data_IF_840367174080
#
_entry.id   IF_840367174080
#
_cell.length_a   1.000
_cell.length_b   1.000
_cell.length_c   1.000
_cell.angle_alpha   90.00
_cell.angle_beta   90.00
_cell.angle_gamma   90.00
#
_symmetry.space_group_name_H-M   'P 1'
#
loop_
_entity.id
_entity.type
_entity.pdbx_description
1 polymer ?
#
# COMPACT_ATOMS: atom_id res chain seq x y z
N UNK A 1 25.04 -11.43 -36.95
CA UNK A 1 24.18 -12.13 -36.41
C UNK A 1 24.15 -12.04 -35.31
N UNK A 2 23.70 -10.94 -34.80
CA UNK A 2 23.54 -10.73 -32.73
C UNK A 2 22.13 -11.26 -32.71
N UNK A 3 22.59 -11.78 -31.46
CA UNK A 3 21.20 -13.32 -30.72
C UNK A 3 20.12 -11.91 -30.54
N UNK A 4 18.93 -12.22 -30.73
CA UNK A 4 17.64 -11.52 -30.11
C UNK A 4 17.52 -11.98 -28.51
N UNK A 5 18.47 -11.03 -28.14
CA UNK A 5 17.88 -10.98 -26.52
C UNK A 5 16.37 -10.55 -26.10
N UNK A 6 16.10 -11.71 -25.74
CA UNK A 6 13.78 -11.04 -25.48
C UNK A 6 13.65 -10.29 -24.44
N UNK A 7 13.77 -8.93 -25.17
CA UNK A 7 13.64 -8.17 -23.79
C UNK A 7 12.03 -8.51 -23.37
N UNK A 8 12.07 -9.47 -22.36
CA UNK A 8 11.03 -9.60 -21.51
C UNK A 8 10.16 -8.00 -20.69
N UNK A 9 9.87 -7.65 -21.61
CA UNK A 9 9.10 -6.18 -21.48
C UNK A 9 7.73 -6.95 -21.08
N UNK A 10 7.29 -6.94 -19.35
CA UNK A 10 6.27 -7.06 -18.65
C UNK A 10 5.19 -6.39 -19.00
N UNK A 11 4.34 -6.46 -20.06
CA UNK A 11 3.35 -5.38 -20.70
C UNK A 11 2.08 -5.03 -19.65
N UNK A 12 3.14 -3.79 -19.09
CA UNK A 12 1.80 -3.34 -18.33
C UNK A 12 0.55 -3.01 -18.50
N UNK A 13 -0.27 -4.27 -18.32
CA UNK A 13 -1.57 -4.72 -18.68
C UNK A 13 -2.87 -4.03 -17.05
N UNK A 14 -2.88 -2.96 -17.36
CA UNK A 14 -3.56 -2.35 -16.55
C UNK A 14 -4.68 -3.24 -15.93
N UNK A 15 -4.65 -3.50 -14.46
CA UNK A 15 -5.03 -4.46 -13.46
C UNK A 15 -6.51 -3.50 -13.06
N UNK A 16 -7.29 -4.28 -13.19
CA UNK A 16 -8.37 -3.89 -12.20
C UNK A 16 -8.63 -3.24 -10.70
N UNK A 17 -9.43 -2.19 -10.61
CA UNK A 17 -9.66 -2.46 -9.34
C UNK A 17 -10.51 -2.62 -8.17
N UNK A 18 -9.98 -3.38 -6.93
CA UNK A 18 -10.67 -4.42 -6.05
C UNK A 18 -10.68 -3.95 -5.25
N UNK A 19 -11.90 -3.03 -4.46
CA UNK A 19 -11.88 -2.15 -3.36
C UNK A 19 -12.46 -3.29 -2.31
N UNK A 20 -11.66 -2.68 -1.03
CA UNK A 20 -11.88 -3.61 0.28
C UNK A 20 -12.81 -2.48 1.20
N UNK A 21 -13.86 -3.17 1.86
CA UNK A 21 -14.45 -2.07 3.25
C UNK A 21 -14.82 -3.14 3.95
N UNK A 22 -15.27 -2.81 5.08
CA UNK A 22 -15.99 -3.02 6.62
C UNK A 22 -17.24 -3.12 6.30
N UNK A 23 -17.84 -4.29 6.65
CA UNK A 23 -19.08 -4.04 6.22
C UNK A 23 -20.09 -5.11 7.35
N UNK A 24 -21.04 -4.40 8.33
CA UNK A 24 -21.73 -5.54 9.19
C UNK A 24 -23.03 -5.85 8.59
N UNK A 25 -23.18 -7.23 8.53
CA UNK A 25 -24.41 -8.20 8.18
C UNK A 25 -24.71 -9.14 9.28
N UNK A 26 -26.22 -9.02 9.25
CA UNK A 26 -27.01 -9.78 10.53
C UNK A 26 -25.98 -9.73 12.13
N UNK A 27 -25.23 -8.99 12.62
CA UNK A 27 -24.71 -8.86 13.37
C UNK A 27 -23.34 -9.36 13.15
N UNK A 28 -22.65 -9.62 12.11
CA UNK A 28 -21.47 -10.30 11.64
C UNK A 28 -20.38 -9.73 10.90
N UNK A 29 -19.56 -9.23 11.34
CA UNK A 29 -18.37 -8.39 10.69
C UNK A 29 -17.79 -8.69 9.13
N UNK A 30 -18.00 -8.45 8.22
CA UNK A 30 -17.40 -9.35 6.64
C UNK A 30 -16.54 -7.75 6.27
N UNK A 31 -15.59 -8.24 5.05
CA UNK A 31 -14.74 -7.80 4.41
C UNK A 31 -15.30 -7.67 3.28
N UNK A 32 -15.90 -6.38 2.64
CA UNK A 32 -16.81 -6.34 1.23
C UNK A 32 -16.00 -5.90 0.49
N UNK A 33 -15.77 -6.93 -0.89
CA UNK A 33 -14.76 -6.89 -1.56
C UNK A 33 -15.55 -6.56 -2.89
N UNK A 34 -15.59 -5.45 -3.16
CA UNK A 34 -16.00 -4.83 -4.87
C UNK A 34 -15.21 -5.12 -5.69
N UNK A 35 -15.88 -5.90 -6.75
CA UNK A 35 -15.19 -6.49 -8.07
C UNK A 35 -15.81 -5.64 -9.36
N UNK A 36 -13.94 -5.21 -9.73
CA UNK A 36 -14.79 -4.90 -11.30
C UNK A 36 -15.33 -5.74 -12.22
N UNK A 37 -14.89 -5.74 -13.37
CA UNK A 37 -15.01 -6.85 -14.44
C UNK A 37 -14.03 -8.03 -14.49
N UNK A 38 -13.83 -8.27 -13.23
CA UNK A 38 -12.53 -9.23 -13.23
C UNK A 38 -12.91 -10.61 -13.01
N UNK A 39 -13.64 -11.42 -13.69
CA UNK A 39 -13.85 -12.93 -13.68
C UNK A 39 -12.73 -13.83 -12.94
N UNK A 40 -11.53 -13.48 -13.05
CA UNK A 40 -10.28 -14.28 -12.84
C UNK A 40 -10.33 -14.06 -11.07
N UNK A 41 -10.55 -12.86 -10.85
CA UNK A 41 -10.85 -12.48 -9.26
C UNK A 41 -11.86 -13.02 -8.52
N UNK A 42 -13.55 -13.05 -9.78
CA UNK A 42 -14.51 -13.69 -9.29
C UNK A 42 -14.54 -15.24 -8.50
N UNK A 43 -13.82 -15.87 -9.65
CA UNK A 43 -13.82 -17.38 -9.97
C UNK A 43 -12.25 -17.57 -8.37
N UNK A 44 -11.37 -16.92 -8.41
CA UNK A 44 -10.66 -17.01 -7.23
C UNK A 44 -11.35 -16.92 -5.62
N UNK A 45 -12.01 -15.63 -5.52
CA UNK A 45 -13.06 -15.56 -4.16
C UNK A 45 -13.75 -16.50 -3.90
N UNK A 46 -14.31 -17.29 -4.87
CA UNK A 46 -15.24 -18.40 -4.59
C UNK A 46 -14.91 -19.96 -4.20
N UNK A 47 -13.37 -19.53 -4.12
CA UNK A 47 -12.43 -20.61 -3.52
C UNK A 47 -12.41 -20.45 -1.50
N UNK A 48 -12.67 -19.18 -1.39
CA UNK A 48 -12.85 -18.64 0.27
C UNK A 48 -13.73 -19.44 0.71
N UNK A 49 -13.31 -19.52 1.85
CA UNK A 49 -13.96 -19.85 3.03
C UNK A 49 -15.10 -18.94 3.54
N UNK A 50 -16.62 -19.32 3.53
CA UNK A 50 -17.49 -18.84 4.27
C UNK A 50 -17.68 -17.31 3.14
N UNK A 51 -17.09 -17.24 2.02
CA UNK A 51 -17.29 -16.21 1.18
C UNK A 51 -18.87 -15.99 0.52
N UNK A 52 -19.62 -14.70 0.93
CA UNK A 52 -21.39 -14.74 -0.08
C UNK A 52 -20.78 -13.84 -1.45
N UNK A 53 -21.60 -14.03 -2.25
CA UNK A 53 -21.99 -13.37 -3.21
C UNK A 53 -22.75 -12.53 -3.09
N UNK A 54 -23.00 -11.67 -3.77
CA UNK A 54 -24.08 -10.58 -3.79
C UNK A 54 -24.17 -9.50 -4.84
N UNK A 55 -24.47 -9.61 -6.04
CA UNK A 55 -24.76 -8.89 -7.49
C UNK A 55 -22.99 -9.03 -7.84
N UNK A 56 -22.08 -7.86 -7.30
CA UNK A 56 -21.03 -7.60 -7.87
C UNK A 56 -20.06 -7.66 -6.92
N UNK A 57 -20.34 -8.31 -5.88
CA UNK A 57 -19.77 -8.04 -4.33
C UNK A 57 -19.30 -9.25 -4.01
N UNK A 58 -18.33 -9.72 -2.84
CA UNK A 58 -18.01 -10.87 -2.26
C UNK A 58 -17.97 -10.50 -1.02
N UNK A 59 -18.71 -11.13 0.08
CA UNK A 59 -18.23 -10.82 1.23
C UNK A 59 -17.58 -11.49 2.21
N UNK A 60 -16.19 -11.25 2.25
CA UNK A 60 -15.65 -12.85 3.28
C UNK A 60 -15.46 -12.35 4.95
N UNK A 61 -16.23 -13.19 5.57
CA UNK A 61 -16.25 -13.08 6.82
C UNK A 61 -14.96 -12.38 7.46
N UNK A 62 -14.94 -11.72 8.67
CA UNK A 62 -13.90 -10.88 8.85
C UNK A 62 -13.11 -11.21 10.20
N UNK A 63 -13.79 -12.31 10.73
CA UNK A 63 -12.96 -13.06 11.67
C UNK A 63 -11.79 -14.01 11.35
N UNK A 64 -12.16 -14.41 10.00
CA UNK A 64 -10.70 -15.06 9.57
C UNK A 64 -9.83 -14.68 8.70
N UNK A 65 -9.90 -13.37 8.47
CA UNK A 65 -9.71 -12.24 7.58
C UNK A 65 -7.91 -12.00 7.44
N UNK A 66 -7.03 -12.55 6.92
CA UNK A 66 -5.39 -11.44 7.20
C UNK A 66 -5.68 -11.01 5.81
N UNK A 67 -5.22 -9.45 6.18
CA UNK A 67 -5.06 -8.60 4.66
C UNK A 67 -3.96 -9.03 3.98
N UNK A 68 -2.75 -9.25 4.68
CA UNK A 68 -1.63 -9.65 3.85
C UNK A 68 -1.39 -10.67 3.40
N UNK A 69 -1.72 -12.05 3.80
CA UNK A 69 -2.45 -13.02 2.78
C UNK A 69 -3.23 -13.15 1.69
N UNK A 70 -4.47 -11.86 2.16
CA UNK A 70 -5.02 -11.96 0.64
C UNK A 70 -4.11 -11.14 0.15
N UNK A 71 -3.90 -10.42 0.28
CA UNK A 71 -2.71 -8.98 -0.59
C UNK A 71 -1.55 -10.02 -1.34
N UNK A 72 -1.51 -10.84 -0.91
CA UNK A 72 -0.44 -11.83 -1.91
C UNK A 72 -1.10 -12.62 -2.58
N UNK A 73 -1.97 -13.46 -2.56
CA UNK A 73 -2.96 -14.05 -3.27
C UNK A 73 -3.41 -13.14 -4.84
N UNK A 74 -4.09 -11.83 -4.00
CA UNK A 74 -4.62 -11.40 -5.15
C UNK A 74 -4.07 -10.09 -5.94
N UNK A 75 -2.61 -9.61 -5.85
CA UNK A 75 -2.13 -8.30 -5.93
C UNK A 75 -1.67 -8.86 -7.41
N UNK A 76 -1.34 -10.07 -8.10
CA UNK A 76 -1.43 -10.33 -9.65
C UNK A 76 -2.33 -10.30 -9.71
N UNK A 77 -4.02 -10.31 -9.91
CA UNK A 77 -5.29 -10.42 -10.63
C UNK A 77 -5.63 -8.88 -10.47
N UNK A 78 -5.51 -7.68 -9.48
CA UNK A 78 -6.21 -6.57 -9.34
C UNK A 78 -5.14 -5.91 -8.68
N UNK A 79 -5.52 -4.72 -9.18
CA UNK A 79 -4.66 -3.12 -7.58
C UNK A 79 -5.77 -3.14 -6.51
N UNK A 80 -5.02 -3.94 -6.04
CA UNK A 80 -6.11 -4.00 -4.08
C UNK A 80 -5.99 -2.69 -3.33
N UNK A 81 -7.26 -1.92 -3.27
CA UNK A 81 -7.30 -0.85 -2.47
C UNK A 81 -8.08 -1.40 -1.24
N UNK A 82 -7.26 -1.13 -0.14
CA UNK A 82 -7.93 -1.28 1.60
C UNK A 82 -7.49 -0.36 2.57
N UNK A 83 -8.19 0.90 1.62
CA UNK A 83 -8.01 2.39 2.67
C UNK A 83 -9.02 2.49 3.46
N UNK A 84 -10.24 1.27 2.92
CA UNK A 84 -11.64 1.35 3.66
C UNK A 84 -11.77 0.66 5.28
N UNK A 85 -10.59 -0.55 4.62
CA UNK A 85 -10.72 -1.47 5.99
C UNK A 85 -9.19 -1.22 6.80
N UNK A 86 -8.42 -0.84 6.49
CA UNK A 86 -7.52 0.06 7.39
C UNK A 86 -7.87 1.30 8.27
N UNK A 87 -7.75 0.39 9.75
CA UNK A 87 -8.26 1.58 10.72
C UNK A 87 -6.98 2.77 10.77
N UNK A 88 -7.25 4.32 9.69
CA UNK A 88 -6.23 4.99 9.69
C UNK A 88 -6.16 5.91 11.08
N UNK A 89 -7.45 5.45 12.50
CA UNK A 89 -7.26 5.77 13.36
C UNK A 89 -5.59 4.81 14.58
N UNK A 90 -5.12 3.75 13.58
CA UNK A 90 -3.99 3.27 14.47
C UNK A 90 -3.24 3.11 12.87
N UNK A 91 -2.89 4.17 12.36
CA UNK A 91 -1.68 4.69 11.53
C UNK A 91 -1.03 4.98 13.07
N UNK A 92 0.27 4.75 13.89
CA UNK A 92 0.84 5.42 14.80
C UNK A 92 0.38 7.01 13.81
N UNK A 93 0.06 7.88 14.67
CA UNK A 93 -0.01 9.14 14.05
C UNK A 93 1.30 9.31 14.62
N UNK A 94 2.08 9.93 13.31
CA UNK A 94 3.72 9.76 13.62
C UNK A 94 3.97 10.88 14.35
N UNK A 95 3.93 10.23 15.87
CA UNK A 95 4.41 10.65 17.06
C UNK A 95 5.82 12.07 16.56
N UNK A 96 5.15 13.40 16.66
CA UNK A 96 5.88 14.39 16.03
C UNK A 96 6.94 14.22 16.49
N UNK A 97 8.13 13.46 15.86
CA UNK A 97 9.23 12.91 16.48
C UNK A 97 9.98 14.00 16.27
N UNK A 98 10.08 14.87 17.49
CA UNK A 98 10.69 15.60 17.58
C UNK A 98 12.16 16.27 17.43
N UNK A 99 12.42 16.05 15.58
CA UNK A 99 13.12 16.19 14.91
C UNK A 99 14.27 17.02 15.26
N UNK A 100 15.14 16.29 15.73
CA UNK A 100 16.33 16.85 16.28
C UNK A 100 17.23 17.57 15.54
N UNK A 101 17.01 18.95 16.23
CA UNK A 101 17.66 20.11 15.62
C UNK A 101 18.53 20.03 14.74
N UNK A 102 18.71 20.39 13.66
CA UNK A 102 20.15 19.96 12.86
C UNK A 102 21.67 21.08 13.19
N UNK A 103 22.42 20.49 12.75
CA UNK A 103 23.69 21.18 13.25
C UNK A 103 23.87 22.36 12.82
N UNK A 104 24.32 23.30 13.87
CA UNK A 104 24.72 24.53 13.31
C UNK A 104 25.38 24.87 12.15
N UNK A 105 24.89 26.07 10.99
CA UNK A 105 25.24 25.84 10.09
C UNK A 105 25.23 24.67 8.20
N UNK A 106 24.66 23.63 9.18
CA UNK A 106 24.46 22.49 8.15
C UNK A 106 23.65 22.66 6.84
N UNK A 107 22.57 23.41 7.03
CA UNK A 107 21.45 24.18 5.78
C UNK A 107 22.31 25.26 5.19
N UNK A 108 23.15 25.79 5.94
CA UNK A 108 23.86 27.28 5.22
C UNK A 108 24.94 26.87 3.91
N UNK A 109 25.67 25.75 4.46
CA UNK A 109 26.47 25.02 3.75
C UNK A 109 25.96 24.14 2.69
N UNK A 110 24.82 23.89 2.89
CA UNK A 110 23.75 23.15 1.98
C UNK A 110 23.04 23.96 0.47
N UNK A 111 23.17 25.54 1.32
CA UNK A 111 22.99 26.29 0.43
C UNK A 111 24.10 26.93 -0.10
N UNK A 112 25.36 26.86 0.28
CA UNK A 112 26.69 27.71 -0.46
C UNK A 112 26.77 26.24 -1.70
N UNK A 113 26.78 25.22 -1.32
CA UNK A 113 26.97 24.08 -2.25
C UNK A 113 26.13 24.13 -3.47
N UNK A 114 25.09 25.13 -3.30
CA UNK A 114 23.65 25.38 -4.46
C UNK A 114 22.97 23.96 -4.50
N UNK A 115 22.68 23.37 -4.00
CA UNK A 115 21.43 22.78 -4.18
C UNK A 115 20.18 22.63 -4.21
N UNK A 116 19.62 22.37 -4.92
CA UNK A 116 18.27 22.22 -5.47
C UNK A 116 16.89 22.20 -3.60
N UNK A 117 16.51 22.95 -4.23
CA UNK A 117 15.12 22.97 -2.57
C UNK A 117 14.96 21.21 -2.54
N UNK A 118 14.89 20.31 -3.27
CA UNK A 118 14.43 18.91 -3.07
C UNK A 118 15.82 18.11 -2.63
N UNK A 119 16.98 18.64 -3.38
CA UNK A 119 18.50 18.18 -2.43
C UNK A 119 18.58 18.33 -1.34
N UNK A 120 18.14 19.78 -0.68
CA UNK A 120 18.47 20.32 0.70
C UNK A 120 17.37 19.39 1.48
N UNK A 121 16.59 19.12 0.83
CA UNK A 121 14.88 18.88 1.58
C UNK A 121 15.64 17.21 1.94
N UNK A 122 16.14 16.25 1.02
CA UNK A 122 16.49 15.16 1.14
C UNK A 122 17.91 15.18 2.08
N UNK A 123 18.57 16.09 1.84
CA UNK A 123 19.85 15.53 3.34
C UNK A 123 19.21 16.42 4.78
N UNK A 124 18.84 17.24 4.48
CA UNK A 124 17.99 17.76 5.98
C UNK A 124 17.15 16.37 6.56
N UNK A 125 16.51 15.94 5.63
CA UNK A 125 15.82 14.61 6.52
C UNK A 125 17.01 13.45 6.54
N UNK A 126 17.81 13.61 6.13
CA UNK A 126 18.95 11.99 6.28
C UNK A 126 19.81 12.10 7.14
N UNK A 127 19.97 13.37 7.81
CA UNK A 127 20.89 14.01 9.00
C UNK A 127 19.84 14.21 10.12
N UNK A 128 18.62 14.20 9.72
CA UNK A 128 17.27 13.88 11.07
C UNK A 128 17.50 12.44 11.60
N UNK A 129 16.82 11.74 10.53
CA UNK A 129 16.76 10.53 10.57
C UNK A 129 18.61 9.98 11.50
N UNK A 130 19.31 10.24 10.71
CA UNK A 130 21.06 9.85 11.54
C UNK A 130 21.08 10.10 12.67
N UNK A 131 20.47 11.53 13.23
CA UNK A 131 20.48 11.97 14.69
C UNK A 131 19.99 10.69 15.40
N UNK A 132 18.56 10.84 14.92
CA UNK A 132 17.61 9.90 15.62
C UNK A 132 18.53 8.23 15.73
N UNK A 133 18.91 7.94 15.45
CA UNK A 133 19.17 6.28 14.97
C UNK A 133 20.06 6.07 16.04
N UNK A 134 21.59 7.28 15.96
CA UNK A 134 21.88 7.20 17.18
C UNK A 134 22.33 8.24 18.72
N UNK A 135 20.98 8.81 18.61
CA UNK A 135 20.60 9.00 20.17
C UNK A 135 20.58 8.34 21.07
#
# INVERSE_FOLDING_TARGET
MMPDEIKNIKTYRKKERMILSRSIRRRRRYIEVALGNNDAARLLLSKEKGVLFESDKAYLPAEDFVLADFFDRYVNLAFIDYSKVTDTTNKPEKEKTIRPELPAGFLEKLKQMRYSDHTIRVYTTYIGDFQQYFA
#
